data_IF_896574434972
#
_entry.id   IF_896574434972
#
_cell.length_a   1.000
_cell.length_b   1.000
_cell.length_c   1.000
_cell.angle_alpha   90.00
_cell.angle_beta   90.00
_cell.angle_gamma   90.00
#
_symmetry.space_group_name_H-M   'P 1'
#
loop_
_entity.id
_entity.type
_entity.pdbx_description
1 polymer ?
#
# COMPACT_ATOMS: atom_id res chain seq x y z
N UNK A 1 12.05 12.74 14.68
CA UNK A 1 11.17 13.06 13.76
C UNK A 1 11.51 12.91 12.38
N UNK A 2 10.72 12.51 10.84
CA UNK A 2 11.84 12.09 10.34
C UNK A 2 11.38 13.56 9.25
N UNK A 3 12.16 13.34 8.10
CA UNK A 3 12.35 14.66 7.43
C UNK A 3 11.41 14.47 6.55
N UNK A 4 11.16 15.99 5.86
CA UNK A 4 10.03 16.69 4.75
C UNK A 4 9.71 15.51 3.74
N UNK A 5 11.47 15.77 2.82
CA UNK A 5 11.73 14.38 2.05
C UNK A 5 11.06 12.91 3.11
N UNK A 6 11.22 12.44 3.60
CA UNK A 6 11.06 11.19 4.33
C UNK A 6 9.15 11.09 3.69
N UNK A 7 8.29 12.43 4.95
CA UNK A 7 6.94 12.11 4.59
C UNK A 7 6.77 12.33 3.01
N UNK A 8 7.41 13.07 2.24
CA UNK A 8 6.56 13.13 0.92
C UNK A 8 7.06 11.61 0.19
N UNK A 9 8.09 10.91 0.49
CA UNK A 9 8.58 9.65 -0.68
C UNK A 9 7.42 8.90 0.04
N UNK A 10 7.28 8.84 1.14
CA UNK A 10 6.27 7.67 2.01
C UNK A 10 5.00 7.88 1.30
N UNK A 11 4.47 9.05 1.32
CA UNK A 11 3.10 9.58 1.22
C UNK A 11 3.09 9.28 -0.58
N UNK A 12 3.82 9.71 -1.68
CA UNK A 12 4.15 9.36 -2.86
C UNK A 12 3.82 7.41 -2.69
N UNK A 13 4.70 6.71 -2.15
CA UNK A 13 4.38 5.42 -1.49
C UNK A 13 3.09 4.62 -1.63
N UNK A 14 1.87 5.13 -0.90
CA UNK A 14 1.00 4.84 -0.65
C UNK A 14 0.21 5.66 -1.42
N UNK A 15 0.02 6.78 -1.87
CA UNK A 15 -0.92 7.33 -2.44
C UNK A 15 -0.93 7.30 -4.15
N UNK A 16 -0.03 6.63 -4.29
CA UNK A 16 0.09 6.08 -5.64
C UNK A 16 -0.57 5.54 -6.93
N UNK A 17 -1.74 4.73 -5.74
CA UNK A 17 -3.12 4.08 -6.35
C UNK A 17 -3.94 5.45 -6.66
N UNK A 18 -4.27 6.43 -6.23
CA UNK A 18 -5.08 7.60 -6.62
C UNK A 18 -4.25 7.85 -8.13
N UNK A 19 -3.63 8.05 -8.24
CA UNK A 19 -2.72 8.72 -9.76
C UNK A 19 -2.43 7.02 -10.22
N UNK A 20 -3.34 6.21 -10.01
CA UNK A 20 -3.28 4.92 -11.36
C UNK A 20 -1.95 4.28 -11.25
N UNK A 21 -0.99 4.07 -10.57
CA UNK A 21 0.13 3.73 -10.61
C UNK A 21 0.88 2.93 -9.09
N UNK A 22 -0.30 2.42 -8.60
CA UNK A 22 -0.10 2.00 -7.68
C UNK A 22 0.66 1.13 -7.14
N UNK A 23 1.45 0.49 -8.15
CA UNK A 23 2.63 -0.32 -8.12
C UNK A 23 4.00 0.14 -8.52
N UNK A 24 4.09 0.81 -9.40
CA UNK A 24 5.11 1.57 -9.89
C UNK A 24 5.96 2.94 -8.69
N UNK A 25 4.84 3.29 -8.20
CA UNK A 25 5.04 5.00 -7.22
C UNK A 25 5.82 4.20 -6.17
N UNK A 26 5.24 3.01 -5.26
CA UNK A 26 6.25 2.73 -4.27
C UNK A 26 7.43 1.70 -5.02
N UNK A 27 7.89 1.01 -6.16
CA UNK A 27 8.73 1.26 -6.16
C UNK A 27 10.00 1.28 -6.71
N UNK A 28 9.22 2.77 -7.65
CA UNK A 28 10.37 3.95 -8.25
C UNK A 28 10.85 4.39 -6.24
N UNK A 29 10.11 4.99 -5.70
CA UNK A 29 10.91 5.07 -3.99
C UNK A 29 11.81 3.71 -3.36
N UNK A 30 11.66 2.81 -3.37
CA UNK A 30 11.86 1.66 -2.86
C UNK A 30 13.36 1.88 -3.09
N UNK A 31 13.65 1.91 -4.83
CA UNK A 31 14.81 2.00 -5.88
C UNK A 31 15.28 2.99 -5.30
N UNK A 32 15.29 4.70 -5.02
CA UNK A 32 15.67 5.31 -5.35
C UNK A 32 15.32 5.93 -3.40
N UNK A 33 15.43 5.68 -2.89
CA UNK A 33 15.45 6.01 -1.50
C UNK A 33 16.79 4.67 -0.73
N UNK A 34 17.54 5.86 -0.11
CA UNK A 34 18.44 4.63 0.41
C UNK A 34 18.28 4.58 2.22
N UNK A 35 17.07 5.32 2.25
CA UNK A 35 16.28 5.10 3.39
C UNK A 35 16.13 4.25 4.79
N UNK A 36 16.41 3.79 5.59
CA UNK A 36 15.44 2.37 5.80
C UNK A 36 13.97 2.67 6.14
N UNK A 37 13.48 4.19 6.67
CA UNK A 37 12.29 3.87 7.03
C UNK A 37 11.66 4.40 5.75
N UNK A 38 12.22 5.27 4.53
CA UNK A 38 11.45 5.18 3.55
C UNK A 38 11.33 3.49 2.79
N UNK A 39 12.05 2.86 2.75
CA UNK A 39 11.97 1.25 2.13
C UNK A 39 11.02 0.44 2.32
N UNK A 40 11.12 0.79 4.28
CA UNK A 40 10.28 -0.57 5.00
C UNK A 40 8.78 0.15 4.79
N UNK A 41 7.66 1.60 3.99
CA UNK A 41 6.90 2.20 3.65
C UNK A 41 6.87 1.80 2.22
N UNK A 42 7.71 1.86 1.62
CA UNK A 42 7.64 1.54 0.21
C UNK A 42 7.56 0.18 -0.08
N UNK A 43 8.15 -1.05 0.60
CA UNK A 43 7.47 -2.58 0.97
C UNK A 43 6.39 -2.42 1.03
N UNK A 44 5.80 -2.25 2.40
CA UNK A 44 4.34 -1.94 2.87
C UNK A 44 3.76 -1.55 2.06
N UNK A 45 3.73 -0.28 0.96
CA UNK A 45 2.46 -0.24 -0.17
C UNK A 45 2.80 -1.07 -1.34
N UNK A 46 3.85 -1.63 -1.75
CA UNK A 46 3.81 -2.63 -2.89
C UNK A 46 3.10 -3.78 -2.52
N UNK A 47 3.45 -4.52 -1.17
CA UNK A 47 2.67 -5.44 -0.98
C UNK A 47 1.10 -5.58 -0.60
N UNK A 48 0.53 -4.17 -0.04
CA UNK A 48 -0.48 -4.16 -0.09
C UNK A 48 -1.03 -3.70 -0.85
N UNK A 49 -0.02 -3.18 -1.96
CA UNK A 49 -0.95 -2.77 -3.50
C UNK A 49 -1.21 -3.44 -4.40
N UNK A 50 -0.32 -5.11 -4.73
CA UNK A 50 -0.14 -6.05 -4.97
C UNK A 50 -1.51 -7.10 -4.78
N UNK A 51 -1.38 -6.80 -3.07
CA UNK A 51 -2.61 -7.53 -2.49
C UNK A 51 -4.19 -7.21 -3.15
N UNK A 52 -4.32 -5.72 -3.11
CA UNK A 52 -5.18 -5.36 -3.28
C UNK A 52 -6.15 -5.79 -5.56
N UNK A 53 -4.71 -5.87 -6.27
CA UNK A 53 -4.81 -5.60 -7.48
C UNK A 53 -4.99 -7.89 -7.47
N UNK A 54 -4.75 -8.29 -6.93
CA UNK A 54 -4.92 -9.70 -6.75
C UNK A 54 -6.32 -10.03 -6.46
N UNK A 55 -7.01 -9.15 -5.38
CA UNK A 55 -8.11 -9.43 -5.09
C UNK A 55 -9.51 -8.75 -5.83
N UNK A 56 -8.97 -7.76 -6.96
CA UNK A 56 -9.48 -7.17 -8.18
C UNK A 56 -9.73 -7.98 -8.83
N UNK A 57 -8.38 -8.96 -9.24
CA UNK A 57 -8.85 -10.10 -10.39
C UNK A 57 -9.87 -11.38 -9.39
N UNK A 58 -9.58 -11.88 -8.18
CA UNK A 58 -10.38 -13.02 -7.76
C UNK A 58 -11.93 -12.14 -8.00
N UNK A 59 -12.04 -11.05 -7.59
CA UNK A 59 -13.40 -10.25 -7.80
C UNK A 59 -14.05 -10.21 -8.62
N UNK A 60 -13.18 -10.37 -10.02
CA UNK A 60 -13.47 -9.92 -11.50
C UNK A 60 -13.57 -11.69 -11.71
N UNK A 61 -13.06 -12.79 -11.56
CA UNK A 61 -13.32 -14.44 -11.63
C UNK A 61 -14.78 -14.35 -11.41
N UNK A 62 -14.73 -14.03 -10.21
CA UNK A 62 -16.04 -14.62 -8.98
C UNK A 62 -17.08 -13.63 -9.16
N UNK A 63 -16.87 -12.93 -10.18
CA UNK A 63 -18.79 -11.80 -10.30
C UNK A 63 -19.70 -12.57 -10.76
N UNK A 64 -19.30 -13.94 -11.77
CA UNK A 64 -20.61 -14.50 -11.87
C UNK A 64 -21.72 -14.48 -10.65
N UNK A 65 -20.77 -15.45 -9.82
CA UNK A 65 -21.11 -16.13 -8.66
C UNK A 65 -22.02 -14.95 -7.65
N UNK A 66 -22.20 -13.64 -7.82
CA UNK A 66 -22.31 -12.12 -7.13
C UNK A 66 -21.66 -12.00 -6.06
N UNK A 67 -20.90 -12.88 -5.69
CA UNK A 67 -19.88 -12.71 -4.48
C UNK A 67 -18.83 -11.85 -4.89
N UNK A 68 -18.24 -12.25 -6.38
CA UNK A 68 -17.48 -11.14 -6.68
C UNK A 68 -17.89 -9.37 -6.40
N UNK A 69 -18.58 -9.33 -6.54
CA UNK A 69 -19.73 -7.65 -5.82
C UNK A 69 -19.17 -7.69 -4.59
N UNK A 70 -19.17 -8.46 -3.77
CA UNK A 70 -18.60 -7.71 -2.45
C UNK A 70 -17.16 -7.72 -2.07
N UNK A 71 -16.08 -8.66 -2.59
CA UNK A 71 -14.75 -8.65 -2.60
C UNK A 71 -14.60 -7.17 -3.43
N UNK A 72 -15.20 -6.97 -4.52
CA UNK A 72 -14.68 -5.83 -5.57
C UNK A 72 -15.28 -4.46 -4.90
N UNK A 73 -16.09 -4.53 -3.72
CA UNK A 73 -16.33 -3.41 -2.71
C UNK A 73 -15.53 -3.43 -1.69
N UNK A 74 -14.92 -4.44 -0.91
CA UNK A 74 -14.06 -4.93 -0.18
C UNK A 74 -12.91 -3.85 -0.74
N UNK A 75 -12.23 -5.00 -1.47
CA UNK A 75 -11.15 -3.80 -2.28
C UNK A 75 -11.02 -2.66 -2.54
N UNK A 76 -12.09 -1.74 -3.06
CA UNK A 76 -12.36 -0.58 -3.11
C UNK A 76 -12.21 0.28 -1.69
N UNK A 77 -13.07 -0.56 -0.91
CA UNK A 77 -12.82 0.37 0.56
C UNK A 77 -11.89 0.68 1.31
N UNK A 78 -10.89 -0.93 0.82
CA UNK A 78 -9.39 -0.94 1.42
C UNK A 78 -8.52 -0.19 0.86
N UNK A 79 -8.54 0.14 -0.79
CA UNK A 79 -7.36 0.60 -1.72
C UNK A 79 -7.79 2.24 -0.94
N UNK A 80 -9.14 3.02 -0.78
CA UNK A 80 -9.29 4.06 -0.30
C UNK A 80 -9.10 4.64 0.76
N UNK A 81 -9.25 3.85 1.76
CA UNK A 81 -8.67 4.53 3.39
C UNK A 81 -7.62 3.64 3.87
N UNK A 82 -7.37 2.78 3.46
CA UNK A 82 -5.67 2.21 4.27
C UNK A 82 -4.88 2.89 3.99
N UNK A 83 -4.49 3.45 2.57
CA UNK A 83 -3.50 4.31 2.15
C UNK A 83 -3.34 5.68 2.86
N UNK A 84 -4.66 6.14 2.98
CA UNK A 84 -4.76 7.52 3.69
C UNK A 84 -4.49 7.94 4.92
N UNK A 85 -4.73 6.48 6.05
CA UNK A 85 -4.18 6.25 6.96
C UNK A 85 -2.76 6.09 7.24
N UNK A 86 -2.17 5.21 6.28
CA UNK A 86 -0.91 4.65 6.16
C UNK A 86 0.04 6.22 6.30
N UNK A 87 -0.28 7.22 5.03
CA UNK A 87 0.13 8.81 4.96
C UNK A 87 -0.16 9.55 5.90
N UNK A 88 -0.88 9.56 6.92
CA UNK A 88 -1.81 10.07 8.45
C UNK A 88 -0.27 9.66 9.20
N UNK A 89 -0.36 8.49 9.76
CA UNK A 89 0.38 8.00 10.44
C UNK A 89 2.50 8.23 9.91
N UNK A 90 2.56 8.20 8.89
CA UNK A 90 3.52 8.70 8.46
C UNK A 90 4.48 10.13 8.48
N UNK A 91 3.30 11.21 8.70
CA UNK A 91 3.43 12.51 9.12
C UNK A 91 3.74 12.56 10.57
N UNK A 92 3.41 11.93 11.18
CA UNK A 92 3.68 12.07 12.79
C UNK A 92 4.94 10.85 12.68
N UNK A 93 5.50 10.25 11.70
CA UNK A 93 6.76 9.45 12.10
C UNK A 93 6.66 7.94 12.51
N UNK A 94 5.33 7.73 12.42
CA UNK A 94 4.62 6.01 12.88
C UNK A 94 5.12 5.69 11.69
N UNK A 95 5.90 4.15 11.81
CA UNK A 95 6.01 3.17 10.61
C UNK A 95 4.61 2.79 10.55
N UNK A 96 3.64 2.64 9.30
CA UNK A 96 2.60 1.65 9.43
C UNK A 96 2.62 0.80 9.03
N UNK A 97 2.22 -0.05 9.30
CA UNK A 97 1.74 -1.25 9.05
C UNK A 97 0.44 -2.17 8.79
N UNK A 98 0.24 -2.08 7.49
CA UNK A 98 -1.32 -3.14 7.43
C UNK A 98 -1.44 -4.07 7.92
N UNK A 99 -2.85 -3.99 8.22
CA UNK A 99 -3.64 -4.73 9.17
C UNK A 99 -3.12 -6.38 8.55
N UNK A 100 -3.48 -6.53 6.96
CA UNK A 100 -3.69 -7.87 6.41
C UNK A 100 -2.26 -8.27 5.63
N UNK A 101 -1.22 -7.32 4.82
CA UNK A 101 -0.66 -7.61 4.77
C UNK A 101 0.81 -7.21 4.98
N UNK A 102 0.96 -6.22 6.34
CA UNK A 102 2.02 -5.95 7.10
C UNK A 102 2.69 -6.92 7.92
N UNK A 103 2.58 -8.32 8.14
CA UNK A 103 2.52 -9.35 9.26
C UNK A 103 4.07 -9.73 7.78
N UNK A 104 4.20 -9.48 6.72
CA UNK A 104 4.91 -10.20 5.87
C UNK A 104 6.25 -9.45 5.67
N UNK A 105 6.13 -8.02 5.77
CA UNK A 105 7.11 -7.30 6.07
C UNK A 105 8.08 -7.52 7.55
N UNK A 106 7.26 -7.11 7.99
CA UNK A 106 8.08 -7.12 10.02
C UNK A 106 8.38 -8.52 10.14
N UNK A 107 8.00 -9.65 9.68
CA UNK A 107 8.07 -11.07 9.82
C UNK A 107 9.65 -11.38 9.55
N UNK A 108 10.05 -10.38 8.24
CA UNK A 108 11.30 -10.96 7.51
C UNK A 108 10.73 -11.88 5.90
N UNK A 109 9.59 -11.78 5.90
CA UNK A 109 9.68 -13.08 4.76
C UNK A 109 9.50 -13.07 3.48
N UNK A 110 9.86 -11.11 3.32
CA UNK A 110 10.00 -10.47 2.21
C UNK A 110 11.06 -9.12 2.37
#
# INVERSE_FOLDING_TARGET
MITTEQKILCAVSHLGIFLGIPIIAPLIVMVVSEDGFVKEQAKQAIVFQAGLAVMGIIGALTFIFIIGIFIAIAAVIMGLVFPIIATIRNMDGISYSYPVTGGLIKDGRI
#
